data_IF_856218062189
#
_entry.id   IF_856218062189
#
_cell.length_a   1.000
_cell.length_b   1.000
_cell.length_c   1.000
_cell.angle_alpha   90.00
_cell.angle_beta   90.00
_cell.angle_gamma   90.00
#
_symmetry.space_group_name_H-M   'P 1'
#
loop_
_entity.id
_entity.type
_entity.pdbx_description
1 polymer ?
#
# COMPACT_ATOMS: atom_id res chain seq x y z
N UNK A 1 -12.87 4.40 -19.18
CA UNK A 1 -12.15 4.73 -18.27
C UNK A 1 -12.43 3.29 -17.40
N UNK A 2 -13.18 2.83 -16.34
CA UNK A 2 -13.47 1.90 -15.39
C UNK A 2 -12.66 0.44 -16.18
N UNK A 3 -12.78 -0.18 -17.64
CA UNK A 3 -11.70 -0.61 -18.16
C UNK A 3 -10.42 -0.83 -18.20
N UNK A 4 -9.67 1.01 -18.24
CA UNK A 4 -8.25 1.19 -18.23
C UNK A 4 -8.12 1.35 -16.99
N UNK A 5 -8.78 1.36 -15.39
CA UNK A 5 -8.77 1.26 -14.41
C UNK A 5 -8.30 -0.41 -13.79
N UNK A 6 -9.37 -1.03 -14.54
CA UNK A 6 -9.65 -2.18 -14.18
C UNK A 6 -8.04 -2.89 -14.45
N UNK A 7 -7.19 -3.01 -15.53
CA UNK A 7 -5.86 -3.51 -15.62
C UNK A 7 -4.61 -1.99 -15.15
N UNK A 8 -5.41 -1.34 -14.46
CA UNK A 8 -3.78 -0.43 -14.03
C UNK A 8 -3.31 0.31 -15.14
N UNK A 9 -4.50 0.47 -16.23
CA UNK A 9 -3.67 1.32 -17.32
C UNK A 9 -3.71 2.15 -17.26
N UNK A 10 -2.51 3.23 -17.76
CA UNK A 10 -2.59 4.88 -17.57
C UNK A 10 -2.56 5.23 -19.03
N UNK A 11 -2.01 4.36 -20.39
CA UNK A 11 -2.43 4.58 -21.62
C UNK A 11 -2.96 3.56 -22.30
N UNK A 12 -3.64 3.27 -22.53
CA UNK A 12 -4.50 1.95 -23.52
C UNK A 12 -5.13 2.58 -24.46
N UNK A 13 -5.59 1.49 -25.27
CA UNK A 13 -6.73 1.54 -25.95
C UNK A 13 -7.89 0.65 -25.65
N UNK A 14 -9.38 0.93 -25.49
CA UNK A 14 -9.99 0.33 -25.34
C UNK A 14 -11.20 -0.18 -26.41
N UNK A 15 -11.17 -1.11 -27.06
CA UNK A 15 -12.03 -1.42 -28.07
C UNK A 15 -13.38 -2.52 -27.34
N UNK A 16 -14.76 -1.63 -27.45
CA UNK A 16 -16.05 -2.21 -27.24
C UNK A 16 -17.08 -1.69 -28.07
N UNK A 17 -18.14 -2.10 -27.83
CA UNK A 17 -19.29 -2.35 -29.30
C UNK A 17 -20.18 -1.32 -28.15
N UNK A 18 -21.00 -0.47 -28.53
CA UNK A 18 -21.70 0.41 -28.30
C UNK A 18 -23.24 -0.66 -27.84
N UNK A 19 -24.23 -0.07 -26.44
CA UNK A 19 -24.94 -0.47 -26.37
C UNK A 19 -26.12 0.06 -27.16
N UNK A 20 -27.58 -0.78 -26.95
CA UNK A 20 -28.29 -0.11 -27.93
C UNK A 20 -28.77 1.23 -27.66
N UNK A 21 -28.64 1.34 -25.63
CA UNK A 21 -29.20 2.59 -25.39
C UNK A 21 -28.15 3.00 -24.50
N UNK A 22 -27.14 4.00 -25.36
CA UNK A 22 -26.36 4.36 -24.57
C UNK A 22 -26.42 4.76 -23.44
N UNK A 23 -27.57 5.61 -23.12
CA UNK A 23 -28.03 6.32 -21.56
C UNK A 23 -28.12 5.43 -20.48
N UNK A 24 -28.13 3.89 -20.67
CA UNK A 24 -29.20 2.92 -19.81
C UNK A 24 -27.87 1.98 -19.58
N UNK A 25 -27.41 1.36 -20.71
CA UNK A 25 -26.46 0.09 -21.34
C UNK A 25 -25.06 0.33 -21.15
N UNK A 26 -24.10 -0.30 -20.29
CA UNK A 26 -23.11 -0.57 -20.23
C UNK A 26 -22.57 -0.93 -22.01
N UNK A 27 -21.29 -0.73 -22.56
CA UNK A 27 -21.01 -1.03 -23.69
C UNK A 27 -20.74 -2.43 -23.08
N UNK A 28 -20.22 -3.14 -24.49
CA UNK A 28 -19.48 -4.62 -24.01
C UNK A 28 -17.73 -4.07 -24.37
N UNK A 29 -17.47 -3.93 -23.52
CA UNK A 29 -15.50 -4.55 -23.85
C UNK A 29 -14.97 -5.53 -24.31
N UNK A 30 -14.64 -5.36 -25.45
CA UNK A 30 -13.74 -6.32 -26.46
C UNK A 30 -12.36 -6.59 -26.22
N UNK A 31 -11.45 -5.72 -25.93
CA UNK A 31 -10.34 -5.74 -25.27
C UNK A 31 -9.61 -4.29 -24.95
N UNK A 32 -8.70 -4.25 -23.91
CA UNK A 32 -7.97 -3.31 -23.63
C UNK A 32 -6.60 -3.45 -24.08
N UNK A 33 -5.78 -2.77 -24.82
CA UNK A 33 -4.80 -2.40 -25.19
C UNK A 33 -3.79 -1.68 -24.14
N UNK A 34 -3.10 -2.13 -23.73
CA UNK A 34 -2.03 -1.48 -22.83
C UNK A 34 -0.39 -0.87 -24.08
N UNK A 35 -0.67 -1.09 -25.15
CA UNK A 35 0.68 -0.38 -26.04
C UNK A 35 -0.26 -0.39 -27.14
N UNK A 36 -1.86 0.61 -26.50
CA UNK A 36 -2.39 1.27 -27.88
C UNK A 36 -1.13 2.32 -28.44
N UNK A 37 -1.30 2.20 -30.34
CA UNK A 37 -0.90 2.90 -31.16
C UNK A 37 -2.00 4.30 -30.96
N UNK A 38 -1.05 5.42 -31.41
CA UNK A 38 -2.02 6.75 -31.66
C UNK A 38 -2.26 7.37 -32.72
N UNK A 39 -1.85 6.48 -34.11
CA UNK A 39 -1.54 6.87 -34.91
C UNK A 39 -2.86 7.82 -35.75
N UNK A 40 -3.66 6.82 -35.65
CA UNK A 40 -5.09 5.93 -36.10
C UNK A 40 -6.50 6.74 -35.47
N UNK A 41 -6.04 7.52 -34.03
CA UNK A 41 -6.83 8.56 -32.84
C UNK A 41 -6.16 9.95 -33.29
N UNK A 42 -4.99 9.81 -33.69
CA UNK A 42 -4.69 11.12 -33.97
C UNK A 42 -4.82 11.81 -35.43
N UNK A 43 -4.93 10.83 -36.78
CA UNK A 43 -5.48 10.96 -37.87
C UNK A 43 -7.02 11.61 -37.92
N UNK A 44 -8.15 10.92 -37.10
CA UNK A 44 -9.40 11.03 -36.63
C UNK A 44 -9.67 12.52 -36.43
N UNK A 45 -8.94 12.87 -35.28
CA UNK A 45 -8.86 13.93 -34.52
C UNK A 45 -8.23 15.00 -35.11
N UNK A 46 -7.51 15.17 -35.98
CA UNK A 46 -6.36 15.78 -36.74
C UNK A 46 -5.55 16.89 -35.32
N UNK A 47 -5.16 16.29 -34.22
CA UNK A 47 -4.65 15.99 -33.48
C UNK A 47 -2.91 15.43 -33.03
N UNK A 48 -2.18 15.83 -32.65
CA UNK A 48 -0.67 15.00 -32.44
C UNK A 48 -1.05 14.38 -30.75
N UNK A 49 -1.70 13.68 -30.66
CA UNK A 49 -1.95 12.71 -29.66
C UNK A 49 -0.34 12.31 -29.25
N UNK A 50 0.22 11.90 -29.81
CA UNK A 50 1.29 11.34 -28.93
C UNK A 50 2.09 12.42 -28.14
N UNK A 51 2.42 13.73 -28.88
CA UNK A 51 2.68 14.62 -28.40
C UNK A 51 2.10 15.08 -26.82
N UNK A 52 0.57 14.79 -27.00
CA UNK A 52 -0.45 15.13 -26.08
C UNK A 52 -0.21 14.61 -24.97
N UNK A 53 -0.45 13.08 -24.99
CA UNK A 53 0.32 11.88 -23.83
C UNK A 53 1.70 12.61 -23.14
N UNK A 54 2.38 12.48 -23.73
CA UNK A 54 3.71 12.94 -23.48
C UNK A 54 3.84 14.01 -22.61
N UNK A 55 3.31 15.51 -23.22
CA UNK A 55 2.70 16.66 -22.62
C UNK A 55 2.29 16.13 -20.69
N UNK A 56 1.39 15.45 -20.78
CA UNK A 56 0.98 14.81 -19.75
C UNK A 56 1.18 13.84 -18.75
N UNK A 57 2.08 13.69 -19.24
CA UNK A 57 3.31 12.36 -18.94
C UNK A 57 4.54 13.54 -17.61
N UNK A 58 4.40 14.08 -18.79
CA UNK A 58 6.15 15.05 -18.30
C UNK A 58 5.18 16.17 -16.98
N UNK A 59 3.75 16.59 -17.18
CA UNK A 59 3.26 17.90 -16.85
C UNK A 59 2.76 17.31 -15.39
N UNK A 60 2.27 16.12 -15.14
CA UNK A 60 1.95 15.60 -14.17
C UNK A 60 2.76 14.38 -13.44
N UNK A 61 3.96 14.64 -13.84
CA UNK A 61 4.54 13.63 -12.92
C UNK A 61 4.04 11.76 -13.04
N UNK A 62 3.39 11.79 -14.11
CA UNK A 62 2.83 10.72 -14.27
C UNK A 62 3.84 8.84 -14.63
N UNK A 63 4.96 9.47 -14.94
CA UNK A 63 6.16 8.64 -15.19
C UNK A 63 6.07 7.49 -13.47
N UNK A 64 6.00 6.34 -14.13
CA UNK A 64 6.28 5.45 -13.09
C UNK A 64 7.40 5.88 -12.11
N UNK A 65 7.20 6.38 -10.97
CA UNK A 65 8.55 6.70 -10.25
C UNK A 65 9.02 5.47 -10.01
N UNK A 66 10.48 5.12 -10.31
CA UNK A 66 11.43 4.39 -10.05
C UNK A 66 11.45 3.89 -8.45
N UNK A 67 11.15 2.31 -8.62
CA UNK A 67 11.10 1.78 -7.01
C UNK A 67 12.22 2.54 -5.92
N UNK A 68 11.66 2.92 -5.11
CA UNK A 68 12.87 3.18 -3.97
C UNK A 68 13.27 1.86 -3.51
N UNK A 69 15.00 1.82 -3.26
CA UNK A 69 15.59 0.70 -2.74
C UNK A 69 15.42 1.01 -1.44
N UNK A 70 14.73 -0.10 -0.41
CA UNK A 70 14.87 0.07 0.81
C UNK A 70 15.32 -1.20 1.60
N UNK A 71 15.79 -1.11 2.93
CA UNK A 71 16.53 -2.26 3.21
C UNK A 71 15.34 -3.59 3.96
N UNK A 72 15.75 -4.55 4.69
CA UNK A 72 14.49 -5.28 5.02
C UNK A 72 13.77 -4.62 6.45
N UNK A 73 14.45 -4.09 7.14
CA UNK A 73 14.41 -2.89 8.48
C UNK A 73 14.58 -1.90 8.12
N UNK A 74 13.39 -0.84 8.06
CA UNK A 74 13.41 1.01 8.13
C UNK A 74 12.76 1.44 9.22
N UNK A 75 12.84 2.41 9.60
CA UNK A 75 12.80 3.39 10.62
C UNK A 75 11.01 4.17 9.86
N UNK A 76 9.82 3.48 11.04
CA UNK A 76 8.63 4.58 10.73
C UNK A 76 8.31 5.08 11.75
N UNK A 77 7.31 5.87 11.37
CA UNK A 77 6.53 6.28 12.49
C UNK A 77 5.41 6.08 12.46
N UNK A 78 4.69 5.35 13.63
CA UNK A 78 3.14 4.69 13.38
C UNK A 78 2.65 5.37 15.27
N UNK A 79 1.15 6.49 14.40
CA UNK A 79 0.70 7.30 15.25
C UNK A 79 1.55 8.27 16.45
N UNK A 80 2.21 8.93 15.64
CA UNK A 80 3.28 9.43 16.27
C UNK A 80 4.80 8.79 17.12
N UNK A 81 4.96 7.58 17.04
CA UNK A 81 6.13 6.45 18.06
C UNK A 81 6.73 6.17 16.58
N UNK A 82 8.12 6.45 16.93
CA UNK A 82 9.16 5.92 16.00
C UNK A 82 9.51 4.65 16.66
N UNK A 83 9.42 3.60 15.37
CA UNK A 83 9.41 2.36 15.58
C UNK A 83 10.24 1.60 14.57
N UNK A 84 11.23 0.43 14.40
CA UNK A 84 11.51 -0.11 13.70
C UNK A 84 10.38 -1.05 13.16
N UNK A 85 10.74 -1.03 11.62
CA UNK A 85 9.46 -1.65 10.85
C UNK A 85 10.62 -2.78 10.42
N UNK A 86 9.79 -4.14 9.81
CA UNK A 86 10.15 -5.16 9.11
C UNK A 86 9.39 -5.02 7.68
N UNK A 87 10.01 -5.30 6.62
CA UNK A 87 9.40 -5.34 5.49
C UNK A 87 9.08 -6.90 4.98
N UNK A 88 8.00 -7.24 5.34
CA UNK A 88 7.61 -8.27 5.19
C UNK A 88 6.85 -9.10 4.55
N UNK A 89 7.51 -9.58 3.36
CA UNK A 89 7.12 -10.01 1.70
C UNK A 89 6.43 -11.41 1.77
N UNK A 90 6.27 -12.19 2.86
CA UNK A 90 5.81 -12.92 3.04
C UNK A 90 4.19 -12.53 3.59
N UNK A 91 4.29 -11.48 4.34
CA UNK A 91 2.47 -10.94 4.87
C UNK A 91 2.01 -10.68 2.95
N UNK A 92 1.00 -11.70 3.01
CA UNK A 92 -0.02 -11.54 1.87
C UNK A 92 -1.45 -10.91 2.54
N UNK A 93 -1.49 -10.86 3.47
CA UNK A 93 -2.58 -9.68 4.57
C UNK A 93 -2.92 -8.56 4.41
N UNK A 94 -4.27 -8.18 4.00
CA UNK A 94 -4.20 -6.55 3.77
C UNK A 94 -3.85 -5.61 5.03
N UNK A 95 -3.20 -6.19 5.76
CA UNK A 95 -3.07 -5.77 7.33
C UNK A 95 -1.78 -5.46 7.69
N UNK A 96 -1.32 -4.50 8.01
CA UNK A 96 0.31 -4.50 8.83
C UNK A 96 0.14 -4.82 10.18
N UNK A 97 1.37 -5.07 10.85
CA UNK A 97 1.11 -5.95 12.25
C UNK A 97 2.09 -4.73 13.42
N UNK A 98 1.26 -4.76 14.26
CA UNK A 98 1.97 -3.92 15.30
C UNK A 98 2.18 -5.03 16.55
N UNK A 99 3.31 -4.85 17.40
CA UNK A 99 3.50 -5.55 18.75
C UNK A 99 3.02 -4.74 19.50
N UNK A 100 1.88 -5.50 20.43
CA UNK A 100 0.99 -4.92 21.61
C UNK A 100 0.74 -5.93 22.81
N UNK A 101 1.02 -5.50 23.63
CA UNK A 101 0.53 -6.11 25.20
C UNK A 101 -0.63 -5.54 25.48
N UNK A 102 -1.71 -6.68 26.03
CA UNK A 102 -2.56 -6.05 27.09
C UNK A 102 -3.61 -5.81 26.28
N UNK A 103 -3.85 -6.44 25.07
CA UNK A 103 -4.45 -6.23 23.86
C UNK A 103 -6.05 -6.74 24.34
N UNK A 104 -7.48 -5.41 24.49
CA UNK A 104 -8.62 -5.89 25.33
C UNK A 104 -9.24 -4.87 23.78
N UNK A 105 -10.12 -6.06 23.81
CA UNK A 105 -11.50 -5.20 22.86
C UNK A 105 -12.84 -5.16 23.70
N UNK A 106 -13.38 -4.13 24.27
CA UNK A 106 -14.81 -3.48 24.99
C UNK A 106 -15.66 -2.84 24.02
N UNK A 107 -16.23 -3.70 23.30
CA UNK A 107 -17.54 -3.47 22.18
C UNK A 107 -16.76 -2.77 21.35
N UNK A 108 -17.11 -1.27 20.69
CA UNK A 108 -15.92 -0.58 19.60
C UNK A 108 -14.91 -0.34 19.51
N UNK A 109 -13.75 -0.58 20.82
CA UNK A 109 -12.80 0.10 21.06
C UNK A 109 -12.10 -0.97 21.21
N UNK A 110 -10.84 -0.96 21.20
CA UNK A 110 -9.90 -1.10 21.64
C UNK A 110 -8.39 -0.84 22.24
N UNK A 111 -7.99 -1.23 23.57
CA UNK A 111 -6.88 -0.77 24.09
C UNK A 111 -5.69 -2.06 24.10
N UNK A 112 -4.34 -1.45 24.35
CA UNK A 112 -3.32 -1.58 24.42
C UNK A 112 -2.41 -1.39 25.15
N UNK A 113 -1.33 -2.24 25.17
CA UNK A 113 -0.11 -1.16 25.49
C UNK A 113 1.20 -1.42 24.87
N UNK A 114 2.06 -0.02 24.38
CA UNK A 114 3.04 -0.20 23.61
C UNK A 114 4.12 0.11 24.24
N UNK A 115 5.43 -0.21 24.43
CA UNK A 115 6.39 0.35 25.05
C UNK A 115 6.01 1.00 26.27
N UNK A 116 5.53 0.16 27.48
CA UNK A 116 4.80 0.75 28.41
C UNK A 116 3.72 1.66 28.75
N UNK A 117 3.38 2.40 27.40
CA UNK A 117 1.89 3.27 27.39
C UNK A 117 0.56 2.74 26.79
N UNK A 118 -0.35 3.34 27.67
CA UNK A 118 -1.48 2.72 27.09
C UNK A 118 -2.33 3.56 25.76
N UNK A 119 -2.55 2.89 24.42
CA UNK A 119 -3.01 3.15 23.74
C UNK A 119 -4.58 3.29 23.39
N UNK A 120 -5.09 3.82 22.81
CA UNK A 120 -6.92 3.03 22.66
C UNK A 120 -7.38 3.80 21.44
N UNK A 121 -7.68 2.69 20.95
CA UNK A 121 -8.27 3.63 19.38
C UNK A 121 -9.69 2.46 18.79
N UNK A 122 -10.40 3.46 18.14
CA UNK A 122 -12.08 2.59 17.61
C UNK A 122 -11.50 1.22 16.94
N UNK A 123 -12.50 0.02 17.27
CA UNK A 123 -11.97 -1.49 16.35
C UNK A 123 -12.68 -0.96 15.07
N UNK A 124 -11.63 -0.98 14.17
CA UNK A 124 -11.92 -0.91 12.85
C UNK A 124 -12.61 -2.75 12.30
N UNK A 125 -11.96 -3.25 12.46
CA UNK A 125 -12.22 -4.67 12.42
C UNK A 125 -11.61 -5.81 13.05
N UNK A 126 -12.25 -7.34 12.92
CA UNK A 126 -11.29 -8.31 13.21
C UNK A 126 -10.90 -8.88 12.22
N UNK A 127 -9.99 -9.22 12.07
CA UNK A 127 -9.21 -10.45 11.33
C UNK A 127 -8.96 -11.94 11.78
N UNK A 128 -9.50 -13.26 11.22
CA UNK A 128 -9.57 -14.28 11.44
C UNK A 128 -8.14 -14.89 10.87
N UNK A 129 -7.52 -15.22 11.77
CA UNK A 129 -5.97 -16.64 10.96
C UNK A 129 -6.15 -17.74 11.08
N UNK A 130 -5.96 -18.29 9.84
CA UNK A 130 -6.00 -19.66 9.95
C UNK A 130 -4.93 -20.56 10.72
N UNK A 131 -3.56 -20.11 10.77
CA UNK A 131 -2.83 -20.75 11.49
C UNK A 131 -1.51 -20.11 12.01
N UNK A 132 -2.11 -19.74 13.19
CA UNK A 132 -3.01 -20.59 14.31
C UNK A 132 -3.84 -19.84 13.95
N UNK A 133 -5.12 -20.82 14.53
CA UNK A 133 -6.80 -20.45 14.78
C UNK A 133 -6.76 -18.97 15.63
N UNK A 134 -6.74 -18.23 15.11
CA UNK A 134 -6.66 -16.69 16.10
C UNK A 134 -7.44 -15.64 15.47
N UNK A 135 -8.18 -15.02 16.69
CA UNK A 135 -8.90 -13.76 15.84
C UNK A 135 -8.26 -12.03 16.29
N UNK A 136 -8.08 -11.25 15.53
CA UNK A 136 -7.07 -10.38 15.78
C UNK A 136 -7.94 -8.97 15.66
N UNK A 137 -8.05 -7.90 16.59
CA UNK A 137 -8.54 -6.60 16.91
C UNK A 137 -7.62 -6.30 15.69
N UNK A 138 -8.04 -4.61 14.14
CA UNK A 138 -7.84 -4.47 13.61
C UNK A 138 -8.31 -3.11 14.42
N UNK A 139 -7.31 -1.50 13.89
CA UNK A 139 -7.28 0.03 14.27
C UNK A 139 -6.73 0.26 12.73
N UNK A 140 -7.40 1.45 12.53
CA UNK A 140 -7.11 2.45 11.63
C UNK A 140 -5.65 3.06 12.25
N UNK A 141 -4.31 3.12 11.64
CA UNK A 141 -2.73 3.85 12.17
C UNK A 141 -2.35 5.12 11.48
N UNK A 142 -2.13 6.25 11.45
CA UNK A 142 -1.04 7.24 10.64
C UNK A 142 0.15 6.81 10.86
N UNK A 143 0.97 6.08 9.67
CA UNK A 143 1.88 5.73 9.53
C UNK A 143 2.87 6.80 8.28
N UNK A 144 3.53 7.30 9.25
CA UNK A 144 4.33 8.30 8.09
C UNK A 144 5.58 7.48 7.64
N UNK A 145 5.96 7.65 6.77
CA UNK A 145 7.23 7.22 6.09
C UNK A 145 7.67 8.30 5.02
N UNK A 146 9.12 8.22 5.34
CA UNK A 146 9.70 9.43 3.98
C UNK A 146 8.92 10.61 4.08
N UNK A 147 8.34 11.17 4.94
CA UNK A 147 7.78 12.46 4.88
C UNK A 147 6.15 12.33 4.32
N UNK A 148 5.66 11.23 4.12
CA UNK A 148 4.29 10.86 3.65
C UNK A 148 3.58 9.84 4.63
N UNK A 149 2.34 10.57 4.81
CA UNK A 149 1.60 9.64 5.99
C UNK A 149 0.32 8.65 4.71
N UNK A 150 0.50 7.45 5.78
CA UNK A 150 -0.35 6.68 5.17
C UNK A 150 -1.34 6.32 6.29
N UNK A 151 -2.63 6.36 5.78
CA UNK A 151 -3.33 5.57 6.45
C UNK A 151 -3.63 4.06 6.37
N UNK A 152 -3.48 3.32 7.34
CA UNK A 152 -3.03 2.19 7.07
C UNK A 152 -3.96 1.09 8.28
N UNK A 153 -4.37 0.29 7.55
CA UNK A 153 -4.83 -1.12 9.17
C UNK A 153 -3.88 -1.74 9.41
N UNK A 154 -4.03 -1.85 10.96
CA UNK A 154 -2.80 -2.77 11.46
C UNK A 154 -3.76 -3.39 12.60
N UNK A 155 -3.11 -4.89 12.86
CA UNK A 155 -3.47 -5.49 13.47
C UNK A 155 -2.18 -5.53 14.58
N UNK A 156 -2.78 -5.89 16.12
CA UNK A 156 -2.07 -5.75 17.14
C UNK A 156 -2.51 -7.33 17.57
N UNK A 157 -0.82 -7.71 17.42
CA UNK A 157 -0.53 -8.81 18.20
C UNK A 157 0.76 -9.08 19.00
N UNK A 158 0.63 -9.47 20.17
CA UNK A 158 1.88 -9.85 21.49
C UNK A 158 3.26 -10.47 21.01
N UNK A 159 2.55 -11.42 19.70
CA UNK A 159 3.84 -12.48 19.39
C UNK A 159 4.60 -12.05 18.34
N UNK A 160 4.84 -10.41 17.99
CA UNK A 160 5.69 -9.73 17.14
C UNK A 160 6.90 -9.83 17.91
N UNK A 161 7.94 -10.36 17.36
CA UNK A 161 9.42 -10.05 17.65
C UNK A 161 9.95 -8.73 17.30
N UNK A 162 9.47 -8.33 16.18
CA UNK A 162 9.53 -7.25 15.84
C UNK A 162 8.49 -6.09 16.09
N UNK A 163 8.67 -4.68 16.32
CA UNK A 163 7.71 -3.91 16.47
C UNK A 163 6.44 -3.91 15.67
N UNK A 164 7.13 -3.58 14.42
CA UNK A 164 5.97 -2.97 12.80
C UNK A 164 6.28 -4.12 12.15
N UNK A 165 5.51 -5.31 11.58
CA UNK A 165 5.74 -5.62 10.47
C UNK A 165 4.40 -4.92 9.09
N UNK A 166 5.39 -4.94 8.30
CA UNK A 166 5.02 -3.77 7.00
C UNK A 166 4.92 -4.71 6.00
N UNK A 167 2.90 -5.03 5.76
CA UNK A 167 2.82 -6.11 4.62
C UNK A 167 3.39 -5.26 3.11
N UNK A 168 2.69 -6.44 2.13
CA UNK A 168 2.77 -5.68 0.92
C UNK A 168 2.37 -4.70 0.20
N UNK A 169 1.32 -4.84 0.78
CA UNK A 169 0.13 -3.28 0.26
C UNK A 169 0.61 -2.28 0.30
N UNK A 170 1.08 -2.31 1.79
CA UNK A 170 2.07 -0.88 1.84
C UNK A 170 3.11 -0.55 1.28
N UNK A 171 4.09 -1.78 0.96
CA UNK A 171 5.48 -1.38 0.34
C UNK A 171 4.77 -1.27 -1.49
N UNK A 172 3.79 -1.76 -1.70
CA UNK A 172 3.21 -1.17 -3.35
C UNK A 172 2.77 0.51 -3.29
N UNK A 173 2.13 0.68 -2.49
CA UNK A 173 1.46 2.23 -1.95
C UNK A 173 2.74 2.92 -2.15
N UNK A 174 3.23 2.76 -0.48
CA UNK A 174 5.25 3.54 -1.25
C UNK A 174 5.54 3.61 -1.99
N UNK A 175 5.80 2.36 -3.14
CA UNK A 175 6.82 2.02 -3.87
C UNK A 175 8.28 1.84 -3.78
N UNK A 176 7.92 0.47 -3.00
CA UNK A 176 9.34 -0.06 -2.37
C UNK A 176 9.91 -1.14 -3.07
N UNK A 177 10.88 -1.23 -3.46
CA UNK A 177 11.87 -2.47 -3.69
C UNK A 177 12.66 -2.82 -2.65
N UNK A 178 12.44 -3.79 -2.09
CA UNK A 178 13.30 -4.59 -0.45
C UNK A 178 14.65 -5.04 -1.06
N UNK A 179 15.57 -4.52 -0.73
CA UNK A 179 17.07 -5.29 -0.76
C UNK A 179 17.40 -6.24 0.60
N UNK A 180 17.51 -7.85 0.12
CA UNK A 180 17.62 -8.61 1.56
C UNK A 180 18.54 -8.69 2.25
N UNK A 181 19.54 -8.08 1.54
CA UNK A 181 21.50 -8.16 1.69
C UNK A 181 21.13 -6.54 3.04
N UNK A 182 20.40 -6.11 3.05
CA UNK A 182 20.40 -4.62 3.51
C UNK A 182 19.10 -4.12 4.64
N UNK A 183 19.56 -3.20 5.41
CA UNK A 183 18.65 -2.64 7.07
C UNK A 183 18.96 -0.96 6.59
N UNK A 184 18.04 -0.11 6.95
CA UNK A 184 17.99 1.13 7.02
C UNK A 184 18.63 1.63 5.90
N UNK A 185 18.57 1.32 4.73
CA UNK A 185 19.00 1.89 3.33
C UNK A 185 17.96 3.50 3.15
N UNK A 186 17.34 3.56 3.57
CA UNK A 186 16.41 4.88 3.16
C UNK A 186 15.88 5.70 4.63
N UNK A 187 15.92 4.78 5.88
CA UNK A 187 15.98 5.63 7.14
C UNK A 187 17.62 5.45 8.30
N UNK A 188 17.05 6.38 8.72
CA UNK A 188 18.33 6.00 10.59
C UNK A 188 17.67 4.73 11.38
N UNK A 189 18.95 4.15 11.43
CA UNK A 189 18.17 3.03 12.34
C UNK A 189 17.65 3.81 13.93
N UNK A 190 16.49 3.28 14.08
CA UNK A 190 15.77 4.01 15.31
C UNK A 190 16.44 3.32 17.06
N UNK A 191 16.46 4.73 17.44
CA UNK A 191 17.17 4.74 18.89
C UNK A 191 16.70 3.83 20.03
N UNK A 192 15.45 2.87 19.74
CA UNK A 192 14.80 2.26 20.61
C UNK A 192 15.11 0.80 20.87
N UNK A 193 16.85 0.35 20.05
CA UNK A 193 17.43 -0.34 20.09
C UNK A 193 17.37 -1.75 19.32
N UNK A 194 16.04 -2.15 18.79
CA UNK A 194 15.32 -2.87 18.51
C UNK A 194 16.35 -3.75 16.66
N UNK A 195 17.84 -3.54 16.97
CA UNK A 195 18.24 -3.51 15.51
C UNK A 195 19.21 -4.68 15.47
N UNK A 196 19.01 -5.78 16.53
CA UNK A 196 20.10 -6.57 16.02
C UNK A 196 19.34 -8.00 16.43
N UNK A 197 18.69 -8.38 15.56
CA UNK A 197 18.29 -9.58 15.56
C UNK A 197 19.47 -10.53 15.11
N UNK A 198 19.73 -11.41 16.34
CA UNK A 198 20.97 -12.13 16.21
C UNK A 198 20.66 -13.16 15.18
N UNK A 199 21.35 -13.56 14.65
CA UNK A 199 21.23 -14.47 13.27
C UNK A 199 21.07 -16.24 14.53
#
# INVERSE_FOLDING_TARGET
>A
LKAAKGVNGQWCGVDFIPADNRDKDAPYILEVNHSAGSKAISEALEEDITKMVLKLYFDRDMWRKEPKQCGVLETFEVDGTVLTGKLDTGNSTSVCSLHADDVEVKGKKVTWTMNGEKHSKPLHRTIELIKPAESRPVVLMDVEFLNTTYEVEVSLDKRNQIPFLVNRDFMQRANLMINPARKFMLTNKSEDGIGDIQK
#
